data_IF_106122356897
#
_entry.id   IF_106122356897
#
_cell.length_a   1.000
_cell.length_b   1.000
_cell.length_c   1.000
_cell.angle_alpha   90.00
_cell.angle_beta   90.00
_cell.angle_gamma   90.00
#
_symmetry.space_group_name_H-M   'P 1'
#
loop_
_entity.id
_entity.type
_entity.pdbx_description
1 polymer ?
#
# COMPACT_ATOMS: atom_id res chain seq x y z
N UNK A 1 -58.05 62.19 57.73
CA UNK A 1 -57.66 60.96 59.09
C UNK A 1 -57.22 60.13 58.71
N UNK A 2 -55.95 59.61 59.75
CA UNK A 2 -54.91 59.23 59.34
C UNK A 2 -54.69 57.89 58.82
N UNK A 3 -53.70 57.66 57.73
CA UNK A 3 -52.71 56.51 58.26
C UNK A 3 -51.73 56.22 57.43
N UNK A 4 -50.60 56.87 57.55
CA UNK A 4 -49.64 56.07 58.54
C UNK A 4 -47.92 55.24 58.08
N UNK A 5 -47.04 56.49 58.19
CA UNK A 5 -45.81 55.90 57.44
C UNK A 5 -45.34 54.57 58.24
N UNK A 6 -45.04 53.47 57.54
CA UNK A 6 -43.90 52.85 57.85
C UNK A 6 -42.94 52.56 57.06
N UNK A 7 -41.71 53.24 57.08
CA UNK A 7 -40.29 52.75 57.11
C UNK A 7 -39.69 52.23 57.60
N UNK A 8 -39.26 51.20 56.85
CA UNK A 8 -38.10 50.14 57.44
C UNK A 8 -37.29 49.26 56.30
N UNK A 9 -36.24 50.50 56.46
CA UNK A 9 -35.16 50.24 55.43
C UNK A 9 -34.60 48.72 56.02
N UNK A 10 -34.38 47.50 54.87
CA UNK A 10 -34.07 46.58 55.38
C UNK A 10 -32.63 46.67 54.22
N UNK A 11 -30.82 46.74 54.92
CA UNK A 11 -30.01 46.29 54.17
C UNK A 11 -29.95 44.78 54.28
N UNK A 12 -30.31 44.50 52.37
CA UNK A 12 -29.94 43.22 52.37
C UNK A 12 -28.12 43.50 52.09
N UNK A 13 -27.64 42.74 52.74
CA UNK A 13 -26.09 42.41 52.45
C UNK A 13 -26.10 41.20 51.26
N UNK A 14 -25.34 41.58 50.18
CA UNK A 14 -25.30 41.29 49.07
C UNK A 14 -24.13 39.93 49.33
N UNK A 15 -24.46 38.96 49.23
CA UNK A 15 -23.50 37.47 49.40
C UNK A 15 -22.49 37.67 48.25
N UNK A 16 -21.50 37.51 47.96
CA UNK A 16 -20.24 37.46 47.08
C UNK A 16 -20.86 36.02 46.29
N UNK A 17 -21.01 36.51 44.93
CA UNK A 17 -21.59 35.40 43.71
C UNK A 17 -20.12 35.36 43.31
N UNK A 18 -18.95 34.66 43.61
CA UNK A 18 -17.54 34.23 43.14
C UNK A 18 -18.24 32.94 42.20
N UNK A 19 -18.85 33.11 40.93
CA UNK A 19 -19.18 32.00 40.00
C UNK A 19 -19.78 32.48 38.89
N UNK A 20 -19.07 33.35 37.73
CA UNK A 20 -19.42 33.69 36.38
C UNK A 20 -18.45 34.33 35.10
N UNK A 21 -16.77 34.59 36.24
CA UNK A 21 -16.23 35.34 35.03
C UNK A 21 -15.28 34.23 34.24
N UNK A 22 -15.14 32.62 34.28
CA UNK A 22 -14.89 32.45 33.41
C UNK A 22 -15.15 32.16 31.93
N UNK A 23 -15.21 32.86 30.90
CA UNK A 23 -15.19 32.74 29.60
C UNK A 23 -14.06 31.95 29.14
N UNK A 24 -14.03 30.82 28.31
CA UNK A 24 -13.37 30.01 28.03
C UNK A 24 -12.29 31.19 27.10
N UNK A 25 -11.25 31.80 27.05
CA UNK A 25 -10.55 32.41 25.91
C UNK A 25 -11.09 31.19 24.78
N UNK A 26 -11.48 32.16 23.63
CA UNK A 26 -11.85 32.03 22.12
C UNK A 26 -9.87 31.48 21.76
N UNK A 27 -9.45 30.08 21.41
CA UNK A 27 -8.06 30.02 21.29
C UNK A 27 -8.42 29.84 19.76
N UNK A 28 -8.41 30.86 19.00
CA UNK A 28 -8.09 31.10 17.65
C UNK A 28 -7.03 29.82 17.34
N UNK A 29 -7.24 28.68 16.40
CA UNK A 29 -6.86 27.74 16.21
C UNK A 29 -5.67 28.34 15.37
N UNK A 30 -4.42 28.19 15.57
CA UNK A 30 -2.95 29.06 14.57
C UNK A 30 -3.50 28.57 12.90
N UNK A 31 -3.35 29.54 12.38
CA UNK A 31 -3.82 28.80 11.01
C UNK A 31 -2.95 27.99 10.84
N UNK A 32 -3.30 26.73 10.19
CA UNK A 32 -2.58 25.55 9.76
C UNK A 32 -1.79 26.38 8.20
N UNK A 33 -0.35 26.54 8.37
CA UNK A 33 0.82 26.45 7.53
C UNK A 33 0.13 25.60 6.46
N UNK A 34 -0.44 25.96 5.81
CA UNK A 34 -0.95 25.03 4.43
C UNK A 34 0.14 24.69 3.73
N UNK A 35 1.14 23.87 3.73
CA UNK A 35 2.47 23.48 2.81
C UNK A 35 1.53 23.67 1.22
N UNK A 36 2.63 24.58 0.89
CA UNK A 36 2.45 24.90 -0.81
C UNK A 36 2.71 23.73 -1.49
N UNK A 37 1.91 23.26 -2.26
CA UNK A 37 1.30 22.36 -2.94
C UNK A 37 3.39 22.60 -3.64
N UNK A 38 3.63 21.54 -3.39
CA UNK A 38 5.25 22.03 -4.39
C UNK A 38 4.83 21.43 -5.82
N UNK A 39 5.02 22.56 -6.37
CA UNK A 39 5.39 22.58 -8.05
C UNK A 39 6.25 21.77 -8.30
N UNK A 40 6.36 21.08 -8.63
CA UNK A 40 7.74 20.39 -9.17
C UNK A 40 8.55 21.25 -10.53
N UNK A 41 9.62 21.96 -9.98
CA UNK A 41 10.36 22.87 -10.79
C UNK A 41 10.07 21.87 -12.65
N UNK A 42 9.96 22.26 -13.33
CA UNK A 42 9.55 21.34 -14.67
C UNK A 42 11.23 21.54 -15.04
N UNK A 43 12.62 20.88 -14.83
CA UNK A 43 13.43 20.58 -15.58
C UNK A 43 13.48 19.12 -15.69
N UNK A 44 13.81 18.66 -16.99
CA UNK A 44 14.32 17.45 -17.83
C UNK A 44 15.31 16.66 -16.95
N UNK A 45 14.79 15.70 -15.99
CA UNK A 45 15.87 15.15 -14.92
C UNK A 45 16.38 14.11 -15.94
N UNK A 46 17.53 13.99 -16.00
CA UNK A 46 18.42 12.63 -16.69
C UNK A 46 18.03 11.36 -15.41
N UNK A 47 17.12 10.40 -15.35
CA UNK A 47 17.43 9.67 -14.81
C UNK A 47 17.92 8.74 -15.15
N UNK A 48 18.29 8.51 -16.24
CA UNK A 48 19.63 7.30 -16.55
C UNK A 48 21.19 7.12 -15.70
N UNK A 49 20.63 6.30 -15.04
CA UNK A 49 21.92 5.58 -14.29
C UNK A 49 22.87 5.89 -15.82
N UNK A 50 24.41 6.08 -15.17
CA UNK A 50 25.14 5.53 -15.88
C UNK A 50 25.09 3.86 -16.32
N UNK A 51 24.72 2.82 -15.59
CA UNK A 51 24.71 1.17 -15.72
C UNK A 51 23.43 1.59 -17.02
N UNK A 52 21.84 2.46 -17.18
CA UNK A 52 21.33 1.86 -18.28
C UNK A 52 21.72 2.93 -19.49
N UNK A 53 23.15 3.63 -19.46
CA UNK A 53 23.75 4.04 -21.21
C UNK A 53 24.83 2.77 -21.39
N UNK A 54 25.11 2.24 -20.34
CA UNK A 54 26.51 1.34 -20.87
C UNK A 54 25.96 0.04 -20.98
N UNK A 55 25.30 -0.71 -20.28
CA UNK A 55 24.61 -1.90 -20.55
C UNK A 55 23.20 -2.36 -21.34
N UNK A 56 23.69 -1.70 -22.41
CA UNK A 56 22.41 -2.04 -23.35
C UNK A 56 22.24 -3.18 -23.90
N UNK A 57 21.50 -3.99 -24.17
CA UNK A 57 21.42 -5.61 -24.51
C UNK A 57 21.29 -5.44 -26.82
N UNK A 58 22.67 -5.48 -26.88
CA UNK A 58 23.29 -5.18 -28.12
C UNK A 58 22.52 -6.74 -28.90
N UNK A 59 21.50 -6.48 -29.91
CA UNK A 59 20.95 -7.43 -30.58
C UNK A 59 22.52 -8.14 -31.45
N UNK A 60 22.77 -9.12 -30.98
CA UNK A 60 23.84 -9.94 -31.75
C UNK A 60 23.50 -10.46 -33.03
N UNK A 61 24.04 -10.26 -34.53
CA UNK A 61 23.12 -10.77 -35.43
C UNK A 61 23.89 -12.52 -35.45
N UNK A 62 23.14 -13.43 -35.39
CA UNK A 62 23.85 -14.74 -35.63
C UNK A 62 24.93 -14.85 -36.39
N UNK A 63 26.12 -15.14 -36.54
CA UNK A 63 27.24 -15.33 -36.75
C UNK A 63 26.72 -16.40 -38.54
N UNK A 64 26.82 -15.82 -39.48
CA UNK A 64 26.99 -16.38 -40.75
C UNK A 64 28.01 -17.33 -40.55
N UNK A 65 27.81 -18.85 -40.24
CA UNK A 65 29.11 -19.97 -40.41
C UNK A 65 29.30 -19.64 -42.12
N UNK A 66 30.50 -18.98 -42.13
CA UNK A 66 30.82 -19.25 -43.73
C UNK A 66 31.34 -20.53 -44.18
N UNK A 67 30.48 -21.44 -44.71
CA UNK A 67 31.19 -22.91 -45.58
C UNK A 67 31.65 -22.14 -46.57
N UNK A 68 33.09 -22.77 -46.57
CA UNK A 68 33.98 -22.62 -47.88
C UNK A 68 32.74 -22.87 -49.18
N UNK A 69 33.24 -21.87 -49.75
CA UNK A 69 32.74 -21.85 -51.28
C UNK A 69 33.34 -22.62 -52.11
N UNK A 70 32.53 -23.92 -52.43
CA UNK A 70 32.56 -25.04 -52.92
C UNK A 70 32.25 -24.67 -54.51
N UNK A 71 33.56 -24.59 -55.36
CA UNK A 71 33.03 -24.07 -56.86
C UNK A 71 32.33 -25.30 -57.33
N UNK A 72 31.23 -25.08 -57.65
CA UNK A 72 29.94 -26.44 -58.47
C UNK A 72 30.50 -25.57 -59.78
N UNK A 73 31.70 -26.51 -60.69
CA UNK A 73 32.03 -26.63 -62.05
C UNK A 73 30.45 -27.29 -62.47
N UNK A 74 29.64 -26.07 -62.77
CA UNK A 74 28.48 -26.95 -63.75
C UNK A 74 28.48 -26.98 -65.11
N UNK A 75 29.14 -28.29 -65.61
CA UNK A 75 28.84 -28.24 -66.91
C UNK A 75 27.44 -28.28 -67.10
N UNK A 76 26.85 -27.25 -67.92
CA UNK A 76 25.40 -27.68 -68.27
C UNK A 76 25.00 -28.77 -69.51
N UNK A 77 23.85 -29.31 -69.02
CA UNK A 77 23.38 -30.81 -69.35
C UNK A 77 22.78 -31.41 -69.45
N UNK A 78 21.63 -31.26 -68.52
CA UNK A 78 21.74 -32.64 -67.27
C UNK A 78 20.05 -33.40 -68.21
N UNK A 79 21.35 -34.75 -68.07
CA UNK A 79 21.12 -35.70 -69.22
C UNK A 79 19.65 -36.54 -67.82
N UNK A 80 18.59 -36.22 -67.71
CA UNK A 80 17.61 -36.61 -66.74
C UNK A 80 16.89 -37.74 -67.67
N UNK A 81 17.86 -39.36 -67.29
CA UNK A 81 17.78 -40.12 -67.80
C UNK A 81 17.72 -41.40 -66.78
N UNK A 82 15.98 -41.76 -65.94
CA UNK A 82 16.02 -42.40 -64.89
C UNK A 82 16.63 -43.73 -65.43
N UNK A 83 17.23 -44.13 -64.76
CA UNK A 83 17.80 -46.28 -65.17
C UNK A 83 16.60 -46.64 -64.94
N UNK A 84 16.08 -47.89 -66.37
CA UNK A 84 15.92 -48.77 -66.41
C UNK A 84 14.82 -49.75 -65.03
N UNK A 85 15.78 -49.62 -63.98
CA UNK A 85 15.52 -49.62 -62.54
C UNK A 85 14.95 -49.46 -61.77
N UNK A 86 14.91 -47.93 -61.52
CA UNK A 86 14.23 -47.02 -61.00
C UNK A 86 12.97 -46.52 -61.35
N UNK A 87 12.52 -46.53 -62.81
CA UNK A 87 10.89 -47.18 -63.16
C UNK A 87 10.38 -48.17 -63.05
N UNK A 88 11.03 -49.26 -63.37
CA UNK A 88 10.32 -50.60 -63.27
C UNK A 88 10.10 -50.95 -61.65
N UNK A 89 10.91 -50.19 -60.61
CA UNK A 89 10.45 -50.90 -59.47
C UNK A 89 10.31 -49.53 -58.61
N UNK A 90 9.39 -49.02 -59.10
CA UNK A 90 8.66 -47.70 -58.46
C UNK A 90 7.70 -48.80 -57.48
N UNK A 91 7.40 -48.02 -56.32
CA UNK A 91 6.26 -48.45 -54.98
C UNK A 91 4.74 -48.53 -55.76
N UNK A 92 4.48 -49.21 -56.30
CA UNK A 92 3.21 -48.94 -56.68
C UNK A 92 1.56 -48.91 -55.71
N UNK A 93 0.83 -48.24 -56.26
CA UNK A 93 -0.15 -47.56 -55.05
C UNK A 93 -1.28 -48.53 -54.96
N UNK A 94 -0.95 -50.19 -54.58
CA UNK A 94 -2.04 -50.48 -54.28
C UNK A 94 -3.34 -50.30 -53.91
N UNK A 95 -4.71 -50.05 -55.15
CA UNK A 95 -5.55 -49.46 -53.70
C UNK A 95 -6.13 -50.28 -53.30
N UNK A 96 -5.83 -50.20 -52.22
CA UNK A 96 -7.34 -50.74 -50.75
C UNK A 96 -8.09 -51.14 -51.30
N UNK A 97 -8.34 -52.68 -51.23
CA UNK A 97 -9.58 -52.97 -51.39
C UNK A 97 -10.55 -52.78 -49.96
N UNK A 98 -11.78 -51.66 -50.40
CA UNK A 98 -12.61 -51.02 -49.35
C UNK A 98 -13.25 -52.32 -48.33
N UNK A 99 -13.24 -52.87 -47.19
CA UNK A 99 -13.99 -53.38 -46.78
C UNK A 99 -15.00 -53.28 -46.89
N UNK A 100 -16.02 -53.88 -47.47
CA UNK A 100 -17.42 -53.62 -47.63
C UNK A 100 -18.01 -53.76 -46.23
N UNK A 101 -17.68 -52.95 -45.10
CA UNK A 101 -18.42 -52.32 -43.85
C UNK A 101 -19.71 -52.18 -44.21
N UNK A 102 -20.43 -53.29 -44.28
CA UNK A 102 -22.21 -53.20 -44.04
C UNK A 102 -22.19 -52.02 -42.45
N UNK A 103 -22.37 -50.61 -42.97
CA UNK A 103 -22.49 -50.04 -41.94
C UNK A 103 -23.21 -50.52 -41.04
N UNK A 104 -23.00 -51.03 -39.73
CA UNK A 104 -23.56 -51.42 -38.48
C UNK A 104 -23.52 -50.08 -37.75
N UNK A 105 -24.68 -49.41 -38.23
CA UNK A 105 -24.96 -47.73 -37.32
C UNK A 105 -25.13 -48.47 -35.95
N UNK A 106 -24.79 -48.36 -34.94
CA UNK A 106 -25.16 -48.87 -33.62
C UNK A 106 -25.89 -47.52 -33.29
N UNK A 107 -27.59 -47.73 -32.99
CA UNK A 107 -28.26 -47.04 -32.65
C UNK A 107 -28.08 -46.90 -31.23
N UNK A 108 -27.87 -46.22 -30.44
CA UNK A 108 -27.80 -45.78 -28.82
C UNK A 108 -29.12 -46.35 -28.40
N UNK A 109 -29.73 -46.53 -27.52
CA UNK A 109 -30.88 -46.67 -26.75
C UNK A 109 -31.03 -45.22 -27.13
N UNK A 110 -32.18 -44.78 -27.25
CA UNK A 110 -32.91 -43.22 -27.23
C UNK A 110 -33.31 -42.95 -25.60
N UNK A 111 -33.82 -44.34 -24.99
CA UNK A 111 -34.33 -44.60 -23.75
C UNK A 111 -33.33 -44.15 -22.87
N UNK A 112 -33.77 -43.38 -22.07
CA UNK A 112 -32.82 -43.19 -20.76
C UNK A 112 -32.92 -43.99 -18.99
N UNK A 113 -32.32 -44.73 -18.64
CA UNK A 113 -32.94 -45.90 -17.46
C UNK A 113 -32.94 -45.24 -16.75
N UNK A 114 -34.45 -45.07 -16.78
CA UNK A 114 -35.15 -44.01 -15.43
C UNK A 114 -35.31 -45.17 -14.07
N UNK A 115 -33.95 -44.65 -13.42
CA UNK A 115 -34.07 -45.48 -11.84
C UNK A 115 -33.95 -44.73 -10.87
N UNK A 116 -34.99 -43.69 -10.86
CA UNK A 116 -35.30 -43.13 -9.68
C UNK A 116 -35.17 -43.96 -8.28
N UNK A 117 -34.09 -44.01 -7.45
CA UNK A 117 -33.62 -44.45 -6.13
C UNK A 117 -34.93 -44.57 -5.41
N UNK A 118 -35.32 -45.38 -4.91
CA UNK A 118 -36.56 -44.99 -3.48
C UNK A 118 -36.68 -44.02 -2.44
N UNK A 119 -35.58 -43.43 -2.91
CA UNK A 119 -34.82 -42.72 -2.06
C UNK A 119 -35.22 -40.93 -2.73
N UNK A 120 -35.56 -41.05 -3.92
CA UNK A 120 -35.40 -39.71 -4.29
C UNK A 120 -36.45 -39.41 -4.93
N UNK A 121 -37.58 -40.37 -4.83
CA UNK A 121 -38.91 -40.54 -4.82
C UNK A 121 -39.72 -39.98 -3.60
N UNK A 122 -39.21 -40.64 -2.31
CA UNK A 122 -39.51 -40.58 -1.19
C UNK A 122 -39.62 -38.87 -0.66
N UNK A 123 -38.26 -38.60 -1.04
CA UNK A 123 -37.55 -37.70 0.25
C UNK A 123 -37.54 -36.10 -0.91
N UNK A 124 -38.43 -35.79 -2.37
CA UNK A 124 -38.55 -34.79 -2.95
C UNK A 124 -39.12 -33.97 -1.67
N UNK A 125 -38.72 -32.44 -1.63
CA UNK A 125 -38.75 -31.33 -0.56
C UNK A 125 -40.21 -31.06 -1.03
N UNK A 126 -41.17 -30.94 0.18
CA UNK A 126 -42.60 -30.96 -0.45
C UNK A 126 -42.60 -29.48 -0.07
N UNK A 127 -43.23 -28.71 -0.61
CA UNK A 127 -43.29 -27.52 -0.33
C UNK A 127 -44.38 -27.36 1.42
N UNK A 128 -43.87 -26.49 2.10
CA UNK A 128 -44.47 -26.26 3.59
C UNK A 128 -45.55 -25.43 3.39
N UNK A 129 -46.46 -26.15 3.16
CA UNK A 129 -48.18 -25.48 2.97
C UNK A 129 -48.45 -25.55 4.94
N UNK A 130 -48.46 -23.55 4.69
CA UNK A 130 -48.65 -23.77 6.19
C UNK A 130 -50.17 -23.89 6.36
N UNK A 131 -49.84 -24.96 7.51
CA UNK A 131 -51.51 -25.02 7.89
C UNK A 131 -52.63 -24.00 8.19
N UNK A 132 -53.86 -23.89 7.38
CA UNK A 132 -54.67 -22.79 7.24
C UNK A 132 -55.21 -23.38 9.30
N UNK A 133 -54.68 -22.05 10.40
CA UNK A 133 -55.04 -22.44 11.77
C UNK A 133 -56.88 -22.21 11.41
N UNK A 134 -57.45 -23.67 12.22
CA UNK A 134 -59.17 -23.97 12.35
C UNK A 134 -59.47 -22.85 13.81
N UNK A 135 -58.13 -21.47 14.24
CA UNK A 135 -58.59 -20.84 15.05
C UNK A 135 -59.25 -20.12 14.56
N UNK A 136 -60.85 -19.45 14.92
CA UNK A 136 -61.67 -18.48 14.89
C UNK A 136 -60.82 -17.36 14.63
N UNK A 137 -61.26 -16.83 13.42
CA UNK A 137 -60.40 -15.31 13.06
C UNK A 137 -60.78 -14.54 14.69
N UNK A 138 -60.04 -13.66 15.08
CA UNK A 138 -60.36 -12.51 16.10
C UNK A 138 -59.88 -11.78 15.59
N UNK A 139 -61.39 -11.48 14.55
CA UNK A 139 -62.10 -10.36 14.37
C UNK A 139 -61.89 -9.37 15.34
N UNK A 140 -60.91 -8.17 15.66
CA UNK A 140 -61.33 -7.20 16.61
C UNK A 140 -62.12 -6.12 15.70
N UNK A 141 -63.11 -5.84 16.47
CA UNK A 141 -64.34 -5.29 15.90
C UNK A 141 -63.80 -3.80 15.40
N UNK A 142 -63.04 -3.58 14.55
CA UNK A 142 -62.10 -2.52 14.14
C UNK A 142 -64.00 -1.13 13.68
N UNK A 143 -63.97 -0.41 14.21
CA UNK A 143 -65.38 0.66 13.81
C UNK A 143 -64.66 1.35 12.58
N UNK A 144 -65.82 1.27 11.75
CA UNK A 144 -65.57 2.21 10.13
C UNK A 144 -65.30 3.53 10.53
N UNK A 145 -64.79 4.12 11.94
CA UNK A 145 -64.91 5.51 11.80
C UNK A 145 -63.19 6.03 11.62
N UNK A 146 -62.81 6.74 11.03
CA UNK A 146 -61.82 7.16 10.72
C UNK A 146 -60.86 8.03 12.08
N UNK A 147 -60.37 7.19 12.70
CA UNK A 147 -59.42 7.85 14.02
C UNK A 147 -58.90 9.68 13.56
N UNK A 148 -59.90 10.42 14.20
CA UNK A 148 -59.14 11.41 14.32
C UNK A 148 -58.01 11.61 15.39
N UNK A 149 -56.92 11.93 14.66
CA UNK A 149 -55.60 11.99 15.36
C UNK A 149 -55.31 13.30 15.07
N UNK A 150 -56.03 14.43 15.13
CA UNK A 150 -55.66 16.04 15.35
C UNK A 150 -55.79 16.13 16.77
N UNK A 151 -54.63 16.04 17.22
CA UNK A 151 -54.92 16.70 18.86
C UNK A 151 -54.11 17.77 18.59
N UNK A 152 -54.31 18.85 19.60
CA UNK A 152 -54.37 20.29 19.64
C UNK A 152 -53.08 20.92 19.55
N UNK A 153 -51.89 19.93 20.14
CA UNK A 153 -50.51 19.91 19.93
C UNK A 153 -50.05 20.18 18.74
N UNK A 154 -50.26 18.66 17.81
CA UNK A 154 -50.38 18.88 16.23
C UNK A 154 -50.50 19.93 15.09
N UNK A 155 -51.79 20.76 15.69
CA UNK A 155 -52.40 22.16 14.66
C UNK A 155 -51.30 23.06 15.08
N UNK A 156 -50.98 23.00 17.05
CA UNK A 156 -50.54 24.31 16.67
C UNK A 156 -48.74 24.13 16.92
N UNK A 157 -48.64 23.29 16.53
CA UNK A 157 -46.90 22.87 16.38
C UNK A 157 -46.56 22.76 15.33
N UNK A 158 -46.76 23.29 14.31
CA UNK A 158 -46.51 23.12 12.82
C UNK A 158 -45.17 23.82 12.19
N UNK A 159 -44.03 23.39 11.59
CA UNK A 159 -42.96 23.85 11.17
C UNK A 159 -43.13 25.21 10.61
N UNK A 160 -43.18 26.30 10.72
CA UNK A 160 -43.16 27.43 10.43
C UNK A 160 -41.64 27.67 9.53
N UNK A 161 -41.96 27.73 8.25
CA UNK A 161 -40.50 28.47 7.29
C UNK A 161 -40.35 29.65 7.84
N UNK A 162 -38.94 29.99 8.39
CA UNK A 162 -38.28 31.18 8.70
C UNK A 162 -37.84 32.05 7.95
N UNK A 163 -38.07 33.50 8.21
CA UNK A 163 -38.02 34.57 7.17
C UNK A 163 -36.39 34.30 6.92
N UNK A 164 -35.35 34.89 5.75
CA UNK A 164 -34.02 34.77 5.69
C UNK A 164 -33.78 35.92 6.57
N UNK A 165 -32.74 35.80 7.70
CA UNK A 165 -32.31 36.48 8.29
C UNK A 165 -31.62 37.38 7.48
N UNK A 166 -31.74 38.68 7.71
CA UNK A 166 -30.60 39.70 6.89
C UNK A 166 -29.11 40.51 7.81
N UNK A 167 -28.05 40.16 7.22
CA UNK A 167 -26.92 39.87 7.34
C UNK A 167 -26.56 41.65 7.58
N UNK A 168 -26.54 42.10 8.62
CA UNK A 168 -25.58 43.29 8.44
C UNK A 168 -24.13 42.88 8.28
N UNK A 169 -23.45 43.72 7.62
CA UNK A 169 -22.15 43.53 7.03
C UNK A 169 -21.27 44.49 8.39
N UNK A 170 -20.45 43.47 8.58
CA UNK A 170 -19.28 44.39 10.33
C UNK A 170 -18.99 45.08 9.95
N UNK A 171 -18.89 46.10 10.90
CA UNK A 171 -18.16 47.49 10.49
C UNK A 171 -15.96 46.67 10.83
N UNK A 172 -15.44 47.12 10.17
CA UNK A 172 -14.50 46.81 10.31
C UNK A 172 -13.89 47.75 11.35
N UNK A 173 -12.72 47.15 12.32
CA UNK A 173 -12.02 47.70 13.63
C UNK A 173 -10.82 47.91 13.31
N UNK A 174 -10.95 49.17 13.54
CA UNK A 174 -9.39 49.99 13.84
C UNK A 174 -7.91 49.75 14.81
N UNK A 175 -7.58 49.16 15.29
CA UNK A 175 -6.65 49.04 16.11
C UNK A 175 -5.81 50.17 16.14
N UNK A 176 -5.18 50.48 17.69
CA UNK A 176 -4.30 51.91 17.89
C UNK A 176 -2.84 51.08 17.91
N UNK A 177 -2.43 51.87 17.36
CA UNK A 177 -0.96 51.51 16.29
C UNK A 177 0.39 51.81 17.73
N UNK A 178 -0.10 51.73 19.30
CA UNK A 178 0.89 51.95 19.99
C UNK A 178 1.51 50.82 20.60
N UNK A 179 2.71 50.27 19.95
CA UNK A 179 3.54 49.13 21.00
C UNK A 179 3.54 49.28 22.35
N UNK A 180 2.77 48.44 22.73
CA UNK A 180 2.99 48.12 24.56
C UNK A 180 4.34 47.84 24.83
N UNK A 181 5.13 48.96 25.80
CA UNK A 181 6.41 48.44 26.39
C UNK A 181 6.13 47.27 27.43
N UNK A 182 6.11 46.10 26.99
CA UNK A 182 6.46 44.84 28.22
C UNK A 182 7.61 44.39 28.75
N UNK A 183 8.34 45.43 28.95
CA UNK A 183 9.39 45.05 29.94
C UNK A 183 9.51 45.78 31.13
N UNK A 184 9.01 44.79 32.16
CA UNK A 184 9.47 45.16 32.91
C UNK A 184 10.77 44.96 33.90
N UNK A 185 10.98 45.68 35.08
CA UNK A 185 12.71 45.41 35.33
C UNK A 185 12.93 44.34 35.71
N UNK A 186 12.46 43.43 36.37
CA UNK A 186 12.60 41.71 36.73
C UNK A 186 12.62 41.02 35.73
N UNK A 187 12.08 41.20 33.54
CA UNK A 187 12.28 40.69 32.74
C UNK A 187 13.64 40.94 32.31
N UNK A 188 13.97 42.36 32.39
CA UNK A 188 15.20 42.92 31.66
C UNK A 188 16.46 42.37 32.53
N UNK A 189 16.50 42.15 34.20
CA UNK A 189 17.66 42.05 35.27
C UNK A 189 17.81 40.05 35.40
N UNK A 190 16.94 39.54 35.32
CA UNK A 190 16.99 38.07 34.91
C UNK A 190 16.78 37.32 33.90
N UNK A 191 17.40 37.63 32.75
CA UNK A 191 18.12 36.86 31.41
C UNK A 191 18.58 35.61 31.49
N UNK A 192 18.71 35.03 32.53
CA UNK A 192 19.03 33.49 32.59
C UNK A 192 20.51 33.17 31.84
N UNK A 193 21.52 34.34 31.53
CA UNK A 193 22.36 33.61 30.82
C UNK A 193 23.32 32.68 31.28
N UNK A 194 23.43 31.45 30.43
CA UNK A 194 23.99 30.46 30.09
C UNK A 194 25.17 30.82 30.66
N UNK A 195 25.87 30.31 32.15
CA UNK A 195 27.18 29.85 32.42
C UNK A 195 27.84 29.03 31.37
N UNK A 196 29.54 29.18 31.00
CA UNK A 196 29.90 28.35 30.53
C UNK A 196 29.80 26.80 31.11
N UNK A 197 29.45 26.23 30.27
CA UNK A 197 29.31 24.40 30.53
C UNK A 197 30.73 24.22 31.27
N UNK A 198 30.47 23.08 32.42
CA UNK A 198 32.00 22.47 33.25
C UNK A 198 32.24 21.76 32.17
N UNK A 199 33.78 22.07 31.93
CA UNK A 199 34.48 21.03 31.42
C UNK A 199 34.68 19.65 32.15
N UNK A 200 34.71 18.78 31.69
CA UNK A 200 34.95 17.16 32.27
C UNK A 200 36.38 16.82 32.66
N UNK A 201 36.94 16.88 33.89
CA UNK A 201 38.14 16.46 33.97
C UNK A 201 38.99 14.74 33.84
N UNK A 202 37.30 14.21 32.69
CA UNK A 202 38.27 13.26 32.33
C UNK A 202 38.82 12.99 31.20
N UNK A 203 40.02 11.90 31.43
CA UNK A 203 41.36 12.27 29.87
C UNK A 203 40.53 11.74 28.77
N UNK A 204 40.44 12.20 28.16
CA UNK A 204 40.02 12.20 26.46
C UNK A 204 40.55 10.64 26.26
N UNK A 205 39.77 9.67 25.50
CA UNK A 205 39.51 8.13 25.70
C UNK A 205 40.90 8.00 24.38
N UNK A 206 41.97 8.46 23.89
CA UNK A 206 42.98 8.36 22.89
C UNK A 206 43.04 6.91 22.88
N UNK A 207 42.25 6.55 21.52
CA UNK A 207 42.34 4.65 21.35
C UNK A 207 43.65 4.88 21.03
N UNK A 208 44.01 3.77 22.09
CA UNK A 208 45.29 2.87 21.89
C UNK A 208 44.93 2.09 20.44
N UNK A 209 45.11 2.82 19.31
CA UNK A 209 45.37 1.47 17.81
C UNK A 209 46.70 0.95 18.36
N UNK A 210 46.76 -0.29 18.54
CA UNK A 210 47.56 -1.54 18.51
C UNK A 210 47.89 -1.74 16.87
N UNK A 211 48.79 -1.15 15.87
CA UNK A 211 49.23 -0.90 14.87
C UNK A 211 49.50 -2.77 14.49
N UNK A 212 49.60 -3.43 15.81
CA UNK A 212 50.26 -4.82 15.72
C UNK A 212 49.42 -5.91 14.70
N UNK A 213 50.11 -6.52 13.82
CA UNK A 213 49.12 -7.44 12.73
C UNK A 213 48.94 -8.38 13.52
N UNK A 214 47.56 -8.97 13.58
CA UNK A 214 47.63 -10.46 14.45
C UNK A 214 47.76 -10.92 12.95
N UNK A 215 49.08 -12.31 13.16
CA UNK A 215 49.32 -13.82 12.54
C UNK A 215 48.05 -14.75 12.81
N UNK A 216 47.16 -14.35 12.23
CA UNK A 216 45.89 -15.48 13.23
C UNK A 216 45.81 -16.57 11.58
N UNK A 217 46.76 -17.16 11.10
CA UNK A 217 46.94 -18.39 10.11
C UNK A 217 46.86 -19.34 11.02
N UNK A 218 45.78 -20.32 11.10
CA UNK A 218 45.94 -21.46 11.31
C UNK A 218 45.92 -22.66 10.81
N UNK A 219 46.70 -23.78 11.95
CA UNK A 219 47.33 -24.95 10.88
C UNK A 219 46.47 -25.29 10.10
N UNK A 220 45.62 -25.16 10.07
CA UNK A 220 44.58 -26.04 8.93
C UNK A 220 44.37 -24.89 7.64
N UNK A 221 44.71 -23.81 7.56
CA UNK A 221 44.84 -22.56 6.30
C UNK A 221 46.10 -22.83 6.15
N UNK A 222 47.39 -23.06 6.86
CA UNK A 222 48.77 -23.52 6.43
C UNK A 222 49.00 -24.84 5.73
N UNK A 223 48.20 -25.76 6.22
CA UNK A 223 48.35 -27.00 5.87
C UNK A 223 47.60 -27.84 4.31
N UNK A 224 46.37 -27.46 4.57
CA UNK A 224 45.52 -27.35 2.78
C UNK A 224 45.36 -26.19 2.09
N UNK A 225 46.39 -25.73 1.65
CA UNK A 225 46.25 -24.94 0.20
C UNK A 225 46.16 -25.84 -1.28
N UNK A 226 45.34 -24.74 -2.08
CA UNK A 226 44.79 -25.84 -3.37
C UNK A 226 46.02 -25.77 -3.93
N UNK A 227 46.56 -27.24 -4.41
CA UNK A 227 47.44 -27.35 -5.41
C UNK A 227 46.84 -27.46 -6.81
N UNK A 228 47.66 -26.51 -7.25
CA UNK A 228 47.22 -26.97 -8.74
C UNK A 228 47.57 -28.31 -9.52
N UNK A 229 46.55 -28.76 -9.60
CA UNK A 229 46.85 -30.21 -10.31
C UNK A 229 46.29 -29.83 -11.57
N UNK A 230 47.68 -30.58 -12.42
CA UNK A 230 48.03 -30.40 -14.39
C UNK A 230 47.01 -31.43 -14.44
N UNK A 231 46.11 -31.34 -15.60
CA UNK A 231 45.38 -32.36 -16.09
C UNK A 231 46.03 -33.47 -16.55
N UNK A 232 45.95 -34.77 -16.42
CA UNK A 232 46.97 -35.53 -17.22
C UNK A 232 47.16 -35.60 -18.68
N UNK A 233 48.45 -35.74 -18.96
CA UNK A 233 48.77 -35.39 -20.53
C UNK A 233 48.69 -36.30 -21.44
N UNK A 234 46.82 -36.20 -21.99
CA UNK A 234 46.07 -36.94 -23.16
C UNK A 234 47.59 -38.00 -24.19
N UNK A 235 47.63 -38.70 -24.14
CA UNK A 235 48.79 -39.75 -24.85
C UNK A 235 48.13 -39.33 -26.39
N UNK A 236 48.88 -38.82 -26.95
CA UNK A 236 48.66 -38.25 -28.64
C UNK A 236 48.95 -39.74 -29.21
N UNK A 237 47.88 -40.22 -29.99
CA UNK A 237 48.02 -41.57 -31.05
C UNK A 237 49.23 -41.06 -32.22
N UNK A 238 50.29 -42.21 -31.94
CA UNK A 238 50.90 -41.88 -33.54
C UNK A 238 50.22 -41.97 -34.51
N UNK A 239 51.11 -40.78 -35.22
CA UNK A 239 50.52 -40.08 -36.64
C UNK A 239 50.76 -41.29 -37.36
N UNK A 240 49.67 -41.91 -38.58
CA UNK A 240 49.96 -42.69 -39.88
C UNK A 240 50.54 -42.59 -40.09
N UNK A 241 51.74 -43.51 -41.00
CA UNK A 241 52.81 -42.71 -42.41
C UNK A 241 52.13 -43.63 -43.06
N UNK A 242 51.99 -43.52 -44.66
CA UNK A 242 51.36 -44.25 -45.50
C UNK A 242 52.67 -44.48 -45.94
N UNK A 243 52.57 -45.90 -46.22
CA UNK A 243 53.61 -46.57 -47.20
C UNK A 243 53.99 -45.87 -48.81
N UNK A 244 55.55 -45.24 -48.78
CA UNK A 244 55.66 -44.39 -49.79
C UNK A 244 55.81 -45.40 -50.97
N UNK A 245 54.53 -45.59 -52.09
CA UNK A 245 54.57 -46.13 -52.90
C UNK A 245 52.89 -45.68 -53.64
N UNK A 246 52.86 -45.90 -55.03
CA UNK A 246 51.67 -45.28 -55.48
C UNK A 246 51.42 -46.55 -56.33
N UNK A 247 50.26 -46.75 -55.91
CA UNK A 247 49.17 -47.84 -56.16
C UNK A 247 49.47 -47.86 -57.51
N UNK A 248 49.42 -48.81 -58.64
CA UNK A 248 48.93 -48.96 -60.02
C UNK A 248 47.51 -49.20 -60.09
N UNK A 249 46.76 -48.31 -60.42
CA UNK A 249 45.42 -48.35 -60.10
C UNK A 249 44.62 -48.83 -61.76
N UNK A 250 45.39 -49.02 -62.38
CA UNK A 250 44.92 -49.68 -63.75
C UNK A 250 44.73 -51.07 -63.92
N UNK A 251 43.32 -51.34 -64.20
CA UNK A 251 42.92 -53.15 -64.43
C UNK A 251 42.96 -53.39 -66.40
N UNK A 252 43.27 -54.13 -66.19
CA UNK A 252 43.83 -54.81 -68.21
C UNK A 252 42.36 -54.46 -68.58
N UNK A 253 41.38 -54.22 -67.92
CA UNK A 253 39.76 -53.79 -68.47
C UNK A 253 40.33 -51.89 -69.09
N UNK A 254 40.82 -51.37 -68.09
CA UNK A 254 40.99 -50.15 -68.41
C UNK A 254 42.26 -50.13 -69.89
N UNK A 255 43.18 -51.03 -69.79
CA UNK A 255 44.12 -50.93 -70.79
C UNK A 255 43.81 -51.16 -71.90
N UNK A 256 42.96 -52.35 -72.20
CA UNK A 256 42.44 -52.99 -72.80
C UNK A 256 41.72 -52.55 -74.01
N UNK A 257 40.69 -51.61 -73.37
CA UNK A 257 39.65 -51.12 -74.16
C UNK A 257 39.67 -49.04 -73.87
N UNK A 258 40.51 -48.76 -74.37
CA UNK A 258 40.91 -47.96 -75.45
C UNK A 258 39.77 -47.42 -76.28
N UNK A 259 39.56 -45.73 -76.10
CA UNK A 259 38.21 -45.59 -77.39
C UNK A 259 38.73 -45.49 -78.39
N UNK A 260 38.17 -45.54 -79.53
CA UNK A 260 38.66 -45.53 -80.61
C UNK A 260 38.04 -44.47 -81.33
N UNK A 261 38.32 -43.56 -81.76
CA UNK A 261 37.83 -42.66 -82.99
C UNK A 261 37.03 -43.08 -84.21
N UNK A 262 35.95 -43.32 -84.29
CA UNK A 262 35.56 -43.48 -85.45
C UNK A 262 34.61 -42.90 -86.10
N UNK A 263 34.87 -42.27 -87.42
CA UNK A 263 34.26 -41.08 -88.17
C UNK A 263 32.95 -41.57 -88.41
N UNK A 264 31.57 -41.04 -88.30
CA UNK A 264 30.41 -41.18 -88.35
C UNK A 264 30.03 -40.96 -89.80
N UNK A 265 29.53 -42.20 -90.33
CA UNK A 265 28.85 -42.06 -91.51
C UNK A 265 27.64 -41.32 -91.75
N UNK A 266 27.84 -40.49 -92.91
CA UNK A 266 26.25 -39.23 -93.48
C UNK A 266 25.60 -39.75 -93.75
N UNK A 267 24.44 -39.85 -93.14
CA UNK A 267 23.34 -40.49 -93.83
C UNK A 267 22.64 -38.95 -95.20
N UNK A 268 22.15 -39.63 -96.32
CA UNK A 268 21.79 -38.98 -97.40
C UNK A 268 20.18 -39.18 -97.42
N UNK A 269 19.58 -38.17 -96.68
CA UNK A 269 17.88 -37.83 -96.93
C UNK A 269 17.41 -36.79 -98.03
N UNK A 270 16.39 -37.34 -98.46
CA UNK A 270 16.06 -36.47 -99.69
C UNK A 270 15.47 -35.14 -99.14
N UNK A 271 15.50 -33.92 -99.57
CA UNK A 271 14.93 -32.88 -99.12
C UNK A 271 13.87 -32.71 -99.05
N UNK A 272 12.39 -33.12 -97.73
CA UNK A 272 11.04 -32.69 -97.61
C UNK A 272 10.92 -31.27 -97.68
N UNK A 273 10.47 -30.47 -98.64
CA UNK A 273 9.75 -29.43 -98.94
C UNK A 273 8.16 -29.53 -97.96
N UNK A 274 8.31 -28.50 -96.66
CA UNK A 274 7.26 -28.57 -95.39
C UNK A 274 6.41 -27.88 -95.67
N UNK A 275 5.35 -28.36 -96.17
CA UNK A 275 3.95 -27.26 -96.26
C UNK A 275 3.17 -27.02 -94.53
N UNK A 276 3.49 -26.07 -94.05
CA UNK A 276 3.12 -26.12 -92.88
C UNK A 276 1.66 -25.42 -93.23
N UNK A 277 0.17 -25.94 -92.77
CA UNK A 277 -0.61 -25.27 -92.52
C UNK A 277 -1.20 -25.10 -91.25
N UNK A 278 -0.95 -23.40 -91.16
CA UNK A 278 -1.33 -22.89 -90.02
C UNK A 278 -3.08 -23.20 -89.87
N UNK A 279 -3.74 -24.00 -88.81
CA UNK A 279 -4.59 -24.21 -88.52
C UNK A 279 -4.91 -24.41 -86.43
N UNK A 280 -5.24 -23.39 -86.28
CA UNK A 280 -5.17 -23.54 -85.00
C UNK A 280 -5.96 -24.59 -84.30
N UNK A 281 -5.57 -25.63 -83.55
CA UNK A 281 -6.08 -26.63 -82.94
C UNK A 281 -7.04 -25.84 -81.36
N UNK A 282 -8.40 -26.58 -81.66
CA UNK A 282 -8.91 -26.07 -80.70
C UNK A 282 -9.34 -26.98 -79.72
N UNK A 283 -8.19 -26.67 -78.25
CA UNK A 283 -7.79 -27.54 -77.44
C UNK A 283 -9.08 -27.34 -76.47
N UNK A 284 -9.99 -27.78 -76.66
CA UNK A 284 -11.11 -27.79 -75.25
C UNK A 284 -11.54 -29.52 -75.39
N UNK A 285 -10.92 -29.97 -74.35
CA UNK A 285 -11.26 -31.37 -74.11
C UNK A 285 -12.71 -31.27 -72.74
N UNK A 286 -13.28 -31.69 -72.69
CA UNK A 286 -14.68 -32.13 -71.70
C UNK A 286 -13.63 -32.11 -70.26
N UNK A 287 -12.19 -33.13 -70.44
CA UNK A 287 -11.55 -33.26 -68.90
C UNK A 287 -10.47 -31.97 -69.00
N UNK A 288 -10.77 -31.09 -69.52
CA UNK A 288 -9.75 -29.87 -69.07
C UNK A 288 -11.24 -28.75 -68.47
N UNK A 289 -12.28 -28.72 -68.81
CA UNK A 289 -13.62 -28.19 -68.53
C UNK A 289 -13.71 -28.82 -66.99
N UNK A 290 -13.82 -29.99 -66.98
CA UNK A 290 -14.39 -30.70 -65.88
C UNK A 290 -13.37 -30.40 -64.69
N UNK A 291 -12.23 -30.55 -64.71
CA UNK A 291 -11.06 -30.41 -63.36
C UNK A 291 -10.55 -29.10 -63.46
N UNK A 292 -11.53 -28.52 -63.37
CA UNK A 292 -10.87 -26.33 -63.00
C UNK A 292 -10.40 -26.50 -61.47
N UNK A 293 -9.08 -25.86 -61.24
CA UNK A 293 -8.46 -25.67 -59.98
C UNK A 293 -9.59 -24.85 -59.23
N UNK A 294 -10.82 -25.71 -58.47
CA UNK A 294 -11.42 -25.48 -57.34
C UNK A 294 -10.92 -23.92 -56.46
N UNK A 295 -10.49 -22.97 -55.60
CA UNK A 295 -10.56 -22.36 -54.79
C UNK A 295 -10.37 -23.04 -53.45
N UNK A 296 -9.75 -23.57 -52.21
CA UNK A 296 -9.88 -24.21 -51.63
C UNK A 296 -10.15 -23.16 -50.48
N UNK A 297 -11.04 -23.16 -50.12
CA UNK A 297 -11.59 -22.45 -48.72
C UNK A 297 -10.66 -23.07 -47.59
N UNK A 298 -9.44 -22.94 -47.21
CA UNK A 298 -8.67 -23.30 -45.44
C UNK A 298 -10.14 -23.77 -44.52
N UNK A 299 -10.18 -24.59 -44.23
CA UNK A 299 -11.18 -24.72 -43.27
C UNK A 299 -10.44 -24.49 -41.98
N UNK A 300 -10.59 -23.08 -41.34
CA UNK A 300 -10.06 -22.80 -40.08
C UNK A 300 -10.17 -23.58 -39.28
N UNK A 301 -8.65 -23.86 -38.72
CA UNK A 301 -8.24 -24.63 -37.91
C UNK A 301 -9.42 -24.62 -36.49
N UNK A 302 -9.92 -25.92 -36.00
CA UNK A 302 -10.92 -26.13 -34.95
C UNK A 302 -10.09 -25.64 -33.95
N UNK A 303 -10.21 -24.65 -33.45
CA UNK A 303 -9.12 -24.11 -31.92
C UNK A 303 -10.19 -25.31 -30.97
N UNK A 304 -9.27 -25.81 -30.08
CA UNK A 304 -9.75 -26.62 -29.35
C UNK A 304 -10.71 -25.70 -28.27
N UNK A 305 -12.10 -26.14 -27.82
CA UNK A 305 -12.49 -24.90 -27.02
C UNK A 305 -11.66 -24.72 -25.75
N UNK A 306 -11.52 -23.54 -25.55
CA UNK A 306 -10.97 -23.31 -24.67
C UNK A 306 -10.65 -24.24 -22.92
N UNK A 307 -10.25 -24.64 -22.86
CA UNK A 307 -9.30 -24.78 -21.52
C UNK A 307 -10.18 -24.21 -20.45
N UNK A 308 -10.78 -25.33 -19.40
CA UNK A 308 -11.83 -25.57 -18.53
C UNK A 308 -12.02 -24.13 -17.69
N UNK A 309 -13.20 -23.11 -18.03
CA UNK A 309 -13.32 -22.40 -17.14
C UNK A 309 -12.96 -21.75 -16.18
N UNK A 310 -12.09 -21.11 -15.87
CA UNK A 310 -11.56 -20.82 -14.66
C UNK A 310 -12.57 -20.43 -13.63
N UNK A 311 -12.12 -20.95 -12.41
CA UNK A 311 -13.89 -20.49 -11.59
C UNK A 311 -13.80 -19.43 -11.22
N UNK A 312 -14.86 -18.88 -11.43
CA UNK A 312 -15.32 -17.25 -11.62
C UNK A 312 -15.73 -17.17 -9.61
N UNK A 313 -15.56 -17.75 -9.22
CA UNK A 313 -15.62 -17.79 -7.73
C UNK A 313 -14.61 -17.37 -7.03
N UNK A 314 -14.93 -16.35 -6.56
CA UNK A 314 -13.84 -15.61 -5.55
C UNK A 314 -13.36 -16.97 -4.09
N UNK A 315 -12.17 -17.00 -4.07
CA UNK A 315 -11.99 -18.22 -3.24
C UNK A 315 -11.64 -17.68 -1.63
N UNK A 316 -12.63 -17.73 -0.58
CA UNK A 316 -12.73 -16.69 0.91
C UNK A 316 -11.01 -17.71 1.93
N UNK A 317 -10.33 -16.80 1.38
CA UNK A 317 -8.91 -17.46 2.26
C UNK A 317 -9.64 -16.99 3.90
N UNK A 318 -10.32 -17.33 4.58
CA UNK A 318 -10.72 -17.20 5.61
C UNK A 318 -11.21 -18.88 6.34
N UNK A 319 -9.53 -18.64 7.21
CA UNK A 319 -9.58 -19.91 7.71
C UNK A 319 -10.55 -20.09 9.05
N UNK A 320 -10.51 -20.84 9.56
CA UNK A 320 -11.23 -20.71 10.72
C UNK A 320 -10.75 -20.21 12.24
N UNK A 321 -9.45 -20.61 11.82
CA UNK A 321 -8.35 -19.58 12.83
C UNK A 321 -8.70 -18.22 12.69
N UNK A 322 -8.80 -17.29 11.55
CA UNK A 322 -9.01 -15.84 11.26
C UNK A 322 -10.26 -15.51 11.57
N UNK A 323 -11.08 -16.20 11.13
CA UNK A 323 -12.52 -16.05 11.39
C UNK A 323 -12.85 -16.38 13.04
N UNK A 324 -11.92 -17.15 14.02
CA UNK A 324 -12.73 -17.06 15.54
C UNK A 324 -11.30 -16.60 16.07
N UNK A 325 -10.33 -15.95 16.13
CA UNK A 325 -9.01 -15.05 16.68
C UNK A 325 -9.09 -13.63 16.05
N UNK A 326 -10.20 -12.95 16.34
CA UNK A 326 -10.39 -11.64 16.28
C UNK A 326 -9.72 -10.74 17.42
N UNK A 327 -9.11 -9.66 17.27
CA UNK A 327 -8.67 -9.05 18.48
C UNK A 327 -10.04 -8.15 18.86
N UNK A 328 -9.95 -8.79 20.45
CA UNK A 328 -11.14 -8.29 21.18
C UNK A 328 -11.10 -6.67 21.69
N UNK A 329 -12.21 -5.44 21.73
CA UNK A 329 -11.50 -4.84 22.82
C UNK A 329 -12.17 -5.06 24.40
N UNK A 330 -10.44 -5.14 24.78
CA UNK A 330 -10.46 -5.26 25.89
C UNK A 330 -11.00 -3.70 26.77
N UNK A 331 -11.77 -4.19 27.67
CA UNK A 331 -12.42 -3.40 28.60
C UNK A 331 -11.54 -3.53 29.45
N UNK A 332 -11.13 -2.08 29.88
CA UNK A 332 -10.32 -2.02 31.27
C UNK A 332 -10.54 -2.32 32.25
N UNK A 333 -10.47 -3.11 33.44
CA UNK A 333 -11.30 -3.19 34.79
C UNK A 333 -11.57 -1.95 35.75
N UNK A 334 -12.41 -1.61 35.59
CA UNK A 334 -12.83 -0.81 36.78
C UNK A 334 -12.29 -0.78 38.16
N UNK A 335 -11.47 -0.45 38.89
CA UNK A 335 -11.35 -0.52 39.79
C UNK A 335 -12.06 -0.33 41.05
N UNK A 336 -12.73 -0.95 41.78
CA UNK A 336 -13.84 -0.76 42.81
C UNK A 336 -13.00 0.01 44.06
N UNK A 337 -12.13 0.27 43.87
CA UNK A 337 -11.12 1.18 45.26
C UNK A 337 -12.29 2.38 45.53
N UNK A 338 -12.60 2.81 46.67
CA UNK A 338 -13.53 3.54 47.27
C UNK A 338 -12.63 5.16 46.97
N UNK A 339 -13.02 5.93 45.79
CA UNK A 339 -12.77 6.93 45.89
C UNK A 339 -12.24 7.52 47.05
N UNK A 340 -10.86 8.22 47.44
CA UNK A 340 -10.53 8.87 48.43
C UNK A 340 -11.20 10.15 48.60
N UNK A 341 -12.68 10.54 49.08
CA UNK A 341 -13.61 11.47 49.49
C UNK A 341 -13.00 12.04 50.39
N UNK A 342 -11.58 13.14 50.62
CA UNK A 342 -11.51 14.20 50.99
C UNK A 342 -12.79 15.29 51.79
N UNK A 343 -13.15 14.07 52.89
CA UNK A 343 -14.08 14.48 53.76
C UNK A 343 -13.73 16.36 54.32
N UNK A 344 -13.87 16.91 54.00
CA UNK A 344 -13.62 18.29 54.94
C UNK A 344 -14.46 18.53 56.12
N UNK A 345 -13.61 18.20 56.93
CA UNK A 345 -13.94 18.35 58.39
C UNK A 345 -14.99 20.28 58.59
N UNK A 346 -15.75 19.94 58.85
CA UNK A 346 -16.08 21.46 59.01
C UNK A 346 -16.25 22.36 59.89
N UNK A 347 -15.20 21.96 61.00
CA UNK A 347 -14.33 21.91 62.22
C UNK A 347 -13.43 22.78 61.72
N UNK A 348 -13.67 24.28 61.75
CA UNK A 348 -12.75 25.67 61.37
C UNK A 348 -10.91 25.32 61.90
N UNK A 349 -9.79 24.95 61.59
CA UNK A 349 -8.88 25.31 61.64
C UNK A 349 -8.45 26.31 63.25
N UNK A 350 -8.36 25.83 64.14
CA UNK A 350 -7.80 26.75 65.65
C UNK A 350 -6.36 26.71 65.03
N UNK A 351 -5.55 28.06 64.20
CA UNK A 351 -4.20 28.61 63.93
C UNK A 351 -3.84 28.99 65.35
N UNK A 352 -4.13 29.48 66.58
CA UNK A 352 -3.84 29.71 67.36
C UNK A 352 -3.02 29.15 68.20
N UNK A 353 -1.33 29.73 68.03
CA UNK A 353 -0.28 29.51 68.76
C UNK A 353 -0.24 30.69 70.53
N UNK A 354 -0.45 29.57 71.27
CA UNK A 354 -0.07 31.14 72.33
C UNK A 354 0.84 31.69 72.56
N UNK A 355 1.87 31.55 71.49
CA UNK A 355 2.89 33.20 71.30
C UNK A 355 2.19 34.29 70.48
N UNK A 356 1.32 33.86 69.72
CA UNK A 356 0.64 34.63 68.54
C UNK A 356 -0.45 35.51 69.91
N UNK A 357 -1.20 34.94 70.80
CA UNK A 357 -2.45 35.33 71.54
C UNK A 357 -1.41 36.23 72.84
N UNK A 358 -0.58 36.27 73.75
CA UNK A 358 0.53 36.36 74.21
C UNK A 358 0.99 37.69 73.80
N UNK A 359 2.32 37.01 72.94
CA UNK A 359 3.03 38.74 72.91
C UNK A 359 2.12 39.62 71.48
N UNK A 360 1.38 40.56 71.96
CA UNK A 360 0.79 41.16 71.50
C UNK A 360 1.70 43.05 71.78
N UNK A 361 1.58 43.68 71.10
CA UNK A 361 1.99 44.78 71.45
C UNK A 361 1.58 45.49 72.51
N UNK A 362 1.74 45.69 73.67
CA UNK A 362 1.73 46.22 74.97
C UNK A 362 1.90 47.65 74.76
N UNK A 363 1.04 48.55 75.08
CA UNK A 363 1.03 50.23 75.28
C UNK A 363 2.19 50.21 76.20
N UNK A 364 3.12 51.18 75.53
CA UNK A 364 3.80 51.74 76.65
C UNK A 364 3.31 52.60 77.43
N UNK A 365 3.44 52.78 78.64
CA UNK A 365 3.17 53.55 79.79
C UNK A 365 4.15 54.98 79.58
N UNK A 366 3.77 56.25 79.34
CA UNK A 366 5.00 57.16 79.61
C UNK A 366 5.36 57.77 81.09
N UNK A 367 6.24 57.57 81.63
CA UNK A 367 6.75 57.93 82.84
C UNK A 367 6.19 58.90 83.35
N UNK A 368 5.62 59.60 84.35
CA UNK A 368 5.18 60.85 84.62
C UNK A 368 6.35 61.66 85.04
N UNK A 369 7.37 61.43 85.24
CA UNK A 369 8.21 62.31 85.06
C UNK A 369 8.64 63.40 83.84
N UNK A 370 8.39 62.67 82.66
CA UNK A 370 8.27 63.11 81.51
C UNK A 370 7.41 64.29 81.39
N UNK A 371 6.43 64.51 82.17
CA UNK A 371 5.34 65.65 81.95
C UNK A 371 5.62 67.15 82.79
N UNK A 372 6.07 68.24 82.33
CA UNK A 372 6.51 69.11 82.76
C UNK A 372 5.53 69.10 84.04
N UNK A 373 4.51 68.77 84.20
CA UNK A 373 3.33 69.00 84.95
C UNK A 373 2.40 67.49 85.10
N UNK A 374 2.55 66.39 85.97
CA UNK A 374 2.09 65.15 85.70
C UNK A 374 1.00 65.39 86.19
N UNK A 375 -0.02 64.86 85.44
CA UNK A 375 -1.90 64.76 85.64
C UNK A 375 -1.80 64.34 86.69
N UNK A 376 -3.03 64.85 87.87
CA UNK A 376 -2.77 64.55 88.93
C UNK A 376 -2.29 64.56 90.39
N UNK A 377 -0.85 65.63 89.73
CA UNK A 377 0.05 66.18 91.01
C UNK A 377 -0.08 67.44 90.61
N UNK A 378 0.09 68.26 91.87
CA UNK A 378 -0.41 69.73 91.77
C UNK A 378 1.12 70.34 92.22
N UNK A 379 1.93 71.35 91.85
CA UNK A 379 2.95 71.78 92.11
C UNK A 379 2.57 72.42 93.44
N UNK A 380 3.64 72.59 94.07
CA UNK A 380 3.57 73.39 94.90
C UNK A 380 4.85 74.71 95.49
N UNK A 381 6.26 74.05 95.39
CA UNK A 381 7.52 74.55 95.58
C UNK A 381 8.59 74.29 94.66
N UNK A 382 9.27 75.10 94.87
CA UNK A 382 10.65 74.35 94.03
C UNK A 382 11.94 75.00 95.76
N UNK A 383 12.49 73.90 95.62
CA UNK A 383 13.83 74.01 96.98
C UNK A 383 14.87 74.95 96.49
N UNK A 384 15.44 75.51 97.24
CA UNK A 384 17.03 76.02 96.88
C UNK A 384 18.22 75.33 95.91
N UNK A 385 18.24 73.98 95.82
CA UNK A 385 18.55 72.93 94.90
C UNK A 385 17.63 72.97 93.96
N UNK A 386 16.74 73.46 93.23
CA UNK A 386 16.12 73.63 91.79
C UNK A 386 14.92 72.15 91.89
N UNK A 387 15.21 71.30 92.90
CA UNK A 387 13.76 70.90 93.04
C UNK A 387 12.41 71.03 92.94
N UNK A 388 11.54 70.58 92.11
CA UNK A 388 10.07 70.73 92.05
C UNK A 388 9.20 69.67 92.78
N UNK A 389 8.73 70.35 94.24
CA UNK A 389 7.41 69.04 94.91
C UNK A 389 6.14 69.28 94.05
N UNK A 390 5.68 67.88 94.01
CA UNK A 390 4.55 67.84 93.20
C UNK A 390 3.97 66.60 94.25
N UNK A 391 2.98 66.92 94.96
CA UNK A 391 1.93 66.08 95.67
C UNK A 391 0.80 65.61 94.89
N UNK A 392 0.32 64.49 95.11
CA UNK A 392 -0.80 63.75 94.60
C UNK A 392 -2.06 64.72 94.83
N UNK A 393 -2.92 65.17 94.17
CA UNK A 393 -4.06 65.75 94.84
C UNK A 393 -5.63 64.77 94.93
N UNK A 394 -5.75 64.12 95.45
CA UNK A 394 -7.18 63.32 95.50
C UNK A 394 -8.30 64.32 95.27
N UNK A 395 -8.73 64.02 94.68
CA UNK A 395 -9.89 65.03 94.50
C UNK A 395 -11.15 63.75 94.49
N UNK A 396 -11.61 63.73 95.79
CA UNK A 396 -13.10 62.74 96.40
C UNK A 396 -14.04 63.36 95.40
#
# INVERSE_FOLDING_TARGET
>A
LLQSCLCTTCTRFPLPQFRSDYLPYDTMRRPFRVQEEYKPKTGERELGTTYQKDYNAHKIQPVTLVRPLERKHTMGGKLDTIPTYQDDYRSWEVQRREPSKVDHIYHPPTEKFGNSTTFQDDFAPRELNPRQSYKPPCVAKLSDVPFDSTTSHRMSYIAHQLAPKFVKSKEEYRPNNQPFEDLTTHRNDFKGLAGPLAKSCKPENAKVISNAHFNGVTEFQDRFQPWLVSLPEVRKTKEYIPPLGSMDFNSTSHLDYVKHEISPAVPIRPISNTRITNAPFQGNTTMKEDFKAWDICQQEIIKKQQEIPKPTGKFYDLTTFKSHYIPHQIIPAQSFKPAHVILPNPAHFQDETMYRTEYTPKKQEICPANYPSPPGYVYINTDSHGHKFFPFKLII
#
